data_IF_708857914297
#
_entry.id   IF_708857914297
#
_cell.length_a   1.000
_cell.length_b   1.000
_cell.length_c   1.000
_cell.angle_alpha   90.00
_cell.angle_beta   90.00
_cell.angle_gamma   90.00
#
_symmetry.space_group_name_H-M   'P 1'
#
loop_
_entity.id
_entity.type
_entity.pdbx_description
1 polymer ?
#
# COMPACT_ATOMS: atom_id res chain seq x y z
N UNK A 1 6.55 -25.49 13.61
CA UNK A 1 5.89 -25.66 11.95
C UNK A 1 6.41 -25.42 10.99
N UNK A 2 6.82 -26.89 10.69
CA UNK A 2 7.12 -26.50 9.32
C UNK A 2 6.44 -25.85 8.20
N UNK A 3 6.70 -24.75 7.86
CA UNK A 3 6.37 -23.88 6.82
C UNK A 3 6.35 -25.21 5.57
N UNK A 4 5.17 -25.03 4.94
CA UNK A 4 4.81 -25.06 3.77
C UNK A 4 5.57 -23.67 2.83
N UNK A 5 6.72 -24.36 2.02
CA UNK A 5 7.36 -23.53 1.45
C UNK A 5 7.06 -24.00 -0.48
N UNK A 6 5.93 -22.56 -0.69
CA UNK A 6 6.02 -22.52 -1.83
C UNK A 6 7.31 -22.03 -3.18
N UNK A 7 7.40 -22.48 -3.94
CA UNK A 7 8.78 -22.54 -4.55
C UNK A 7 8.13 -21.80 -6.21
N UNK A 8 8.67 -21.06 -5.96
CA UNK A 8 8.26 -19.75 -6.91
C UNK A 8 9.73 -18.94 -7.66
N UNK A 9 9.69 -19.55 -9.20
CA UNK A 9 10.76 -19.36 -9.97
C UNK A 9 10.97 -17.75 -9.98
N UNK A 10 11.86 -17.34 -10.04
CA UNK A 10 12.46 -15.86 -10.61
C UNK A 10 11.38 -15.30 -11.13
N UNK A 11 11.09 -16.05 -12.69
CA UNK A 11 10.22 -15.91 -13.73
C UNK A 11 8.91 -15.82 -13.46
N UNK A 12 8.45 -16.56 -12.33
CA UNK A 12 6.96 -16.55 -11.66
C UNK A 12 6.99 -15.14 -10.64
N UNK A 13 8.13 -15.34 -9.98
CA UNK A 13 8.12 -14.12 -9.06
C UNK A 13 7.50 -12.75 -9.54
N UNK A 14 8.22 -12.53 -10.74
CA UNK A 14 8.51 -11.07 -11.88
C UNK A 14 7.22 -10.88 -12.52
N UNK A 15 6.25 -12.35 -12.87
CA UNK A 15 5.23 -12.42 -13.19
C UNK A 15 4.04 -11.79 -12.39
N UNK A 16 4.34 -12.41 -11.28
CA UNK A 16 3.64 -11.82 -9.94
C UNK A 16 3.72 -10.57 -9.39
N UNK A 17 4.92 -10.24 -9.45
CA UNK A 17 5.14 -8.56 -8.68
C UNK A 17 5.00 -7.84 -9.81
N UNK A 18 4.43 -8.22 -11.08
CA UNK A 18 4.07 -7.37 -12.44
C UNK A 18 2.53 -7.28 -12.25
N UNK A 19 1.80 -8.10 -11.88
CA UNK A 19 0.74 -7.92 -11.63
C UNK A 19 -0.06 -7.23 -10.80
N UNK A 20 0.72 -6.96 -9.90
CA UNK A 20 0.19 -6.63 -8.53
C UNK A 20 -0.84 -4.87 -8.82
N UNK A 21 -1.84 -5.01 -7.99
CA UNK A 21 -2.70 -4.14 -8.44
C UNK A 21 -2.53 -3.01 -7.05
N UNK A 22 -1.82 -1.78 -6.74
CA UNK A 22 -2.20 -0.76 -5.96
C UNK A 22 -3.74 -0.67 -5.62
N UNK A 23 -3.52 -0.75 -4.01
CA UNK A 23 -5.21 -0.64 -3.27
C UNK A 23 -4.67 0.81 -2.88
N UNK A 24 -5.98 1.88 -3.15
CA UNK A 24 -5.86 3.22 -2.31
C UNK A 24 -6.78 3.17 -1.49
N UNK A 25 -6.79 3.59 -0.52
CA UNK A 25 -7.97 3.99 0.84
C UNK A 25 -8.65 5.14 0.56
N UNK A 26 -9.99 4.60 0.27
CA UNK A 26 -11.68 5.58 0.43
C UNK A 26 -11.12 6.85 0.97
N UNK A 27 -10.39 7.04 2.20
CA UNK A 27 -10.41 8.43 2.81
C UNK A 27 -9.27 9.35 2.76
N UNK A 28 -8.39 8.75 1.51
CA UNK A 28 -7.01 9.31 0.96
C UNK A 28 -7.72 10.82 0.35
N UNK A 29 -7.00 11.83 1.15
CA UNK A 29 -7.83 12.89 0.40
C UNK A 29 -6.49 13.75 -0.39
N UNK A 30 -6.72 14.83 -1.48
CA UNK A 30 -5.96 15.43 -1.84
C UNK A 30 -4.73 15.01 -2.44
N UNK A 31 -5.02 13.27 -3.13
CA UNK A 31 -4.10 12.58 -4.09
C UNK A 31 -4.26 12.22 -5.64
N UNK A 32 -5.00 13.29 -5.85
CA UNK A 32 -5.48 13.42 -7.21
C UNK A 32 -4.44 13.56 -8.09
N UNK A 33 -2.95 14.10 -8.10
CA UNK A 33 -1.89 13.58 -8.81
C UNK A 33 -1.13 12.70 -8.88
N UNK A 34 -0.92 11.87 -7.49
CA UNK A 34 -0.83 10.61 -7.62
C UNK A 34 -2.11 9.41 -8.58
N UNK A 35 -2.94 9.70 -8.25
CA UNK A 35 -4.44 8.98 -8.97
C UNK A 35 -3.59 9.37 -10.88
N UNK A 36 -3.25 10.41 -11.21
CA UNK A 36 -3.29 11.07 -12.36
C UNK A 36 -1.91 10.22 -13.10
N UNK A 37 -1.18 10.16 -11.81
CA UNK A 37 0.20 9.46 -12.28
C UNK A 37 0.06 8.14 -12.72
N UNK A 38 -0.72 7.13 -11.48
CA UNK A 38 -0.96 6.01 -12.08
C UNK A 38 -1.87 5.77 -13.63
N UNK A 39 -2.75 6.63 -13.58
CA UNK A 39 -3.41 6.29 -14.96
C UNK A 39 -2.62 6.85 -16.07
N UNK A 40 -1.46 7.88 -16.42
CA UNK A 40 -0.63 8.10 -17.51
C UNK A 40 -0.13 6.82 -17.23
N UNK A 41 0.82 6.43 -16.11
CA UNK A 41 1.68 5.16 -16.48
C UNK A 41 0.76 3.97 -16.61
N UNK A 42 -0.64 4.10 -16.61
CA UNK A 42 -1.22 2.61 -16.39
C UNK A 42 -0.98 1.71 -15.40
N UNK A 43 -0.61 2.32 -14.12
CA UNK A 43 -0.41 1.39 -13.26
C UNK A 43 -1.70 1.00 -12.73
N UNK A 44 -2.07 -0.18 -12.61
CA UNK A 44 -3.35 -1.00 -12.00
C UNK A 44 -3.41 -0.29 -10.61
N UNK A 45 -4.98 0.50 -10.70
CA UNK A 45 -5.14 0.53 -8.84
C UNK A 45 -6.85 0.44 -8.88
N UNK A 46 -6.69 0.59 -7.17
CA UNK A 46 -8.32 0.02 -6.97
C UNK A 46 -8.55 0.66 -5.79
N UNK A 47 -9.62 1.85 -5.49
CA UNK A 47 -9.78 2.25 -4.17
C UNK A 47 -10.95 1.49 -3.61
N UNK A 48 -10.71 1.20 -2.30
CA UNK A 48 -10.77 -0.11 -1.37
C UNK A 48 -10.94 1.08 -0.08
N UNK A 49 -11.70 1.12 1.04
CA UNK A 49 -12.26 1.34 2.47
C UNK A 49 -10.31 0.18 2.99
N UNK A 50 -9.80 1.00 3.56
CA UNK A 50 -8.60 0.27 4.45
C UNK A 50 -8.72 0.37 5.66
N UNK A 51 -8.10 -1.07 6.97
CA UNK A 51 -7.98 -0.13 8.11
C UNK A 51 -7.20 0.67 8.68
N UNK A 52 -6.00 0.89 8.19
CA UNK A 52 -4.96 0.98 8.04
C UNK A 52 -3.81 1.31 7.08
N UNK A 53 -2.72 2.63 6.92
CA UNK A 53 -2.42 3.09 5.75
C UNK A 53 -3.60 3.59 4.57
N UNK A 54 -2.40 4.70 4.16
CA UNK A 54 -3.71 4.92 2.54
C UNK A 54 -3.45 4.20 1.83
N UNK A 55 -1.87 3.53 1.39
CA UNK A 55 -1.88 2.61 -0.09
C UNK A 55 -1.65 1.14 0.44
N UNK A 56 -1.48 0.25 0.18
CA UNK A 56 -1.33 -0.86 -0.03
C UNK A 56 -1.01 -1.50 -1.39
N UNK A 57 -1.32 -2.94 -1.75
CA UNK A 57 -1.18 -3.56 -2.58
C UNK A 57 -1.91 -4.82 -2.24
N UNK A 58 -2.91 -5.65 -4.23
CA UNK A 58 -2.80 -6.91 -3.73
C UNK A 58 -2.53 -7.47 -5.37
N UNK A 59 -2.33 -8.97 -4.76
CA UNK A 59 -2.13 -9.61 -5.86
C UNK A 59 -3.40 -10.32 -6.80
N UNK A 60 -3.57 -9.58 -7.76
CA UNK A 60 -5.12 -10.51 -8.63
C UNK A 60 -5.12 -11.97 -8.34
N UNK A 61 -6.68 -12.60 -8.34
CA UNK A 61 -6.61 -13.59 -8.78
C UNK A 61 -5.95 -14.78 -9.69
N UNK A 62 -4.71 -15.38 -10.19
CA UNK A 62 -4.21 -15.70 -11.18
C UNK A 62 -4.30 -17.30 -10.80
N UNK A 63 -5.04 -18.02 -11.61
CA UNK A 63 -5.13 -19.91 -11.86
C UNK A 63 -4.38 -20.16 -11.78
N UNK A 64 -3.26 -19.91 -12.74
CA UNK A 64 -2.22 -20.56 -13.43
C UNK A 64 -1.16 -20.84 -13.05
N UNK A 65 -0.98 -19.18 -12.01
CA UNK A 65 -0.42 -19.39 -10.67
C UNK A 65 -0.22 -19.71 -9.50
N UNK A 66 -1.47 -20.23 -9.39
CA UNK A 66 -2.02 -21.28 -7.92
C UNK A 66 -2.71 -20.10 -7.09
N UNK A 67 -3.00 -19.41 -7.31
CA UNK A 67 -3.40 -17.24 -6.66
C UNK A 67 -5.05 -18.39 -6.84
N UNK A 68 -5.71 -18.74 -5.95
CA UNK A 68 -6.90 -18.57 -6.28
C UNK A 68 -8.33 -17.55 -5.78
N UNK A 69 -7.52 -16.84 -5.14
CA UNK A 69 -8.44 -15.52 -4.73
C UNK A 69 -7.35 -14.07 -4.52
N UNK A 70 -8.47 -12.88 -5.24
CA UNK A 70 -7.23 -12.11 -4.52
C UNK A 70 -6.36 -12.02 -2.89
N UNK A 71 -5.13 -11.38 -3.00
CA UNK A 71 -4.52 -11.72 -2.14
C UNK A 71 -4.07 -10.16 -1.78
N UNK A 72 -4.68 -9.88 -0.44
CA UNK A 72 -4.23 -8.51 -0.22
C UNK A 72 -3.25 -8.65 0.83
N UNK A 73 -1.74 -7.83 0.09
CA UNK A 73 -0.61 -7.65 1.04
C UNK A 73 -0.61 -7.20 2.12
N UNK A 74 -0.02 -7.32 3.86
CA UNK A 74 -0.18 -6.69 4.71
C UNK A 74 0.65 -5.14 4.92
N UNK A 75 1.94 -5.23 3.73
CA UNK A 75 2.39 -4.31 3.65
C UNK A 75 1.14 -2.73 2.89
N UNK A 76 1.97 -1.72 4.17
CA UNK A 76 1.26 -0.54 4.17
C UNK A 76 2.37 0.49 3.85
N UNK A 77 1.54 1.96 3.14
CA UNK A 77 2.25 3.05 2.95
C UNK A 77 1.43 4.30 3.32
N UNK A 78 1.76 5.09 4.36
CA UNK A 78 1.37 6.01 5.06
C UNK A 78 1.41 7.07 4.17
N UNK A 79 0.63 8.04 3.67
CA UNK A 79 1.22 9.15 3.50
C UNK A 79 1.05 10.79 3.81
N UNK A 80 2.43 11.49 4.05
CA UNK A 80 1.49 12.70 4.86
C UNK A 80 1.96 13.26 3.30
N UNK A 81 0.81 14.22 3.25
CA UNK A 81 0.78 15.51 1.79
C UNK A 81 2.20 16.71 1.83
N UNK A 82 2.21 16.89 3.02
CA UNK A 82 3.10 17.85 3.41
C UNK A 82 4.15 17.51 4.84
N UNK A 83 5.14 18.47 5.26
CA UNK A 83 5.98 18.18 6.53
C UNK A 83 5.37 18.86 7.42
N UNK A 84 4.19 19.69 7.49
CA UNK A 84 3.20 20.27 8.35
C UNK A 84 2.09 19.12 8.99
N UNK A 85 1.66 18.46 8.08
CA UNK A 85 0.89 17.21 8.40
C UNK A 85 1.74 16.62 9.31
N UNK A 86 2.77 16.21 8.90
CA UNK A 86 3.24 15.03 9.58
C UNK A 86 4.06 15.25 11.05
N UNK A 87 4.01 16.58 11.14
CA UNK A 87 4.39 17.94 12.40
C UNK A 87 3.29 18.10 13.25
N UNK A 88 1.92 18.83 12.95
CA UNK A 88 0.79 17.78 13.38
C UNK A 88 0.10 16.93 13.78
N UNK A 89 0.39 15.61 12.86
CA UNK A 89 -0.04 14.58 13.54
C UNK A 89 1.29 14.15 15.03
N UNK A 90 2.06 14.60 15.16
CA UNK A 90 3.03 14.68 16.15
C UNK A 90 2.65 14.79 17.43
N UNK A 91 2.28 16.31 16.95
CA UNK A 91 1.53 17.00 17.84
C UNK A 91 0.89 16.45 18.90
N UNK A 92 -0.32 15.70 17.86
CA UNK A 92 -1.37 14.81 18.41
C UNK A 92 -0.70 13.74 18.98
N UNK A 93 -0.17 13.41 19.22
CA UNK A 93 0.82 11.53 19.81
C UNK A 93 0.16 10.71 20.20
N UNK A 94 -0.92 10.52 20.60
CA UNK A 94 -1.81 9.60 20.70
C UNK A 94 -2.46 9.13 19.18
N UNK A 95 -2.94 10.09 18.46
CA UNK A 95 -3.25 9.63 16.74
C UNK A 95 -2.11 9.09 16.41
N UNK A 96 -0.64 9.84 16.09
CA UNK A 96 0.46 9.41 16.22
C UNK A 96 0.87 7.76 16.26
N UNK A 97 0.63 7.90 17.12
CA UNK A 97 1.50 6.13 17.86
C UNK A 97 0.42 5.36 17.64
N UNK A 98 -1.34 5.77 17.90
CA UNK A 98 -2.24 4.44 16.98
C UNK A 98 -1.99 4.35 15.58
N UNK A 99 -1.45 4.93 14.83
CA UNK A 99 -0.83 5.12 13.76
C UNK A 99 -0.05 4.00 13.18
N UNK A 100 0.97 4.39 14.01
CA UNK A 100 2.23 3.76 14.04
C UNK A 100 2.13 2.14 14.56
N UNK A 101 1.25 1.70 16.01
CA UNK A 101 0.94 0.67 16.67
C UNK A 101 -0.41 0.02 15.39
N UNK A 102 -0.79 0.40 14.71
CA UNK A 102 -1.79 -0.28 14.04
C UNK A 102 -0.75 -1.20 12.84
N UNK A 103 -0.01 -0.21 11.99
CA UNK A 103 0.65 -0.84 11.49
C UNK A 103 1.85 -1.69 12.24
N UNK A 104 2.52 -1.71 12.89
CA UNK A 104 3.80 -2.71 13.67
C UNK A 104 4.02 -3.75 13.02
N UNK A 105 2.67 -4.30 13.24
CA UNK A 105 3.16 -5.89 12.83
C UNK A 105 3.23 -6.12 11.11
N UNK A 106 3.38 -5.10 10.73
CA UNK A 106 3.28 -5.25 8.84
C UNK A 106 4.88 -4.37 8.23
N UNK A 107 4.83 -4.76 7.61
CA UNK A 107 5.94 -3.87 6.41
C UNK A 107 5.29 -2.38 6.19
N UNK A 108 5.80 -1.92 6.47
CA UNK A 108 5.30 -0.18 6.74
C UNK A 108 5.94 1.14 6.22
N UNK A 109 5.66 1.60 5.13
CA UNK A 109 6.43 2.72 5.34
C UNK A 109 5.61 4.02 5.16
N UNK A 110 6.36 4.89 5.78
CA UNK A 110 5.78 6.70 5.54
C UNK A 110 6.29 7.29 4.54
N UNK A 111 5.67 7.93 3.81
CA UNK A 111 6.32 9.00 3.08
C UNK A 111 5.95 10.45 3.77
N UNK A 112 6.50 11.62 3.23
CA UNK A 112 6.54 12.80 3.55
C UNK A 112 6.24 13.44 2.13
N UNK A 113 5.14 13.92 1.29
CA UNK A 113 5.55 14.78 0.24
C UNK A 113 5.43 16.14 0.29
N UNK A 114 6.15 16.42 -0.34
CA UNK A 114 6.56 18.26 -0.73
C UNK A 114 6.00 18.59 -2.19
N UNK A 115 4.87 19.13 -2.53
CA UNK A 115 4.45 19.52 -3.81
C UNK A 115 5.30 20.45 -4.67
N UNK A 116 5.35 21.45 -3.51
CA UNK A 116 6.13 23.05 -4.09
C UNK A 116 7.88 23.30 -3.32
N UNK A 117 8.37 21.30 -3.45
CA UNK A 117 10.16 21.16 -2.49
C UNK A 117 10.68 21.61 -3.98
#
# INVERSE_FOLDING_TARGET
>A
MNAIHYRCSDTELKTILDTLEIIVDTREQNNQHVLDYFRKKKVPFKIRTMKTCDYSVMNPKNIEMGITRDIYLTAGLERKNEVDELVESIKDRTRFENELIRAFKNPFVLIVEELEG
#
